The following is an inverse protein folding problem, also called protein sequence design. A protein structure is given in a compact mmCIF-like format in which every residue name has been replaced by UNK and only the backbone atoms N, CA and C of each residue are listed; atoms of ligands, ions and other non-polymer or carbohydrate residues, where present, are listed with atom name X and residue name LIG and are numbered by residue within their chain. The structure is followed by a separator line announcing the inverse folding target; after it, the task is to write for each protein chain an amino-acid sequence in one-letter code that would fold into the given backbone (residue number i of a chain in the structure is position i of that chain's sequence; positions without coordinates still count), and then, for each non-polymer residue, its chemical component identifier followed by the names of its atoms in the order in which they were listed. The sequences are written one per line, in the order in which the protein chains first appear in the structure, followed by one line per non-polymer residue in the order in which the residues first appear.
data_IF_842091813233
#
_entry.id   IF_842091813233
#
_cell.length_a   1.000
_cell.length_b   1.000
_cell.length_c   1.000
_cell.angle_alpha   90.00
_cell.angle_beta   90.00
_cell.angle_gamma   90.00
#
_symmetry.space_group_name_H-M   'P 1'
#
loop_
_entity.id
_entity.type
_entity.pdbx_description
1 polymer ?
#
# COMPACT_ATOMS: atom_id res chain seq x y z
N UNK A 1 49.33 73.21 14.70
CA UNK A 1 49.55 71.26 15.22
C UNK A 1 50.87 70.74 14.10
N UNK A 2 51.62 70.44 15.14
CA UNK A 2 53.09 70.10 14.32
C UNK A 2 52.62 68.91 13.14
N UNK A 3 53.61 68.93 12.07
CA UNK A 3 53.41 67.73 10.60
C UNK A 3 53.73 66.79 11.38
N UNK A 4 54.65 66.50 12.21
CA UNK A 4 55.25 65.66 12.87
C UNK A 4 53.84 64.15 13.49
N UNK A 5 52.92 65.35 14.69
CA UNK A 5 51.61 64.44 15.12
C UNK A 5 50.95 63.94 13.90
N UNK A 6 50.47 64.78 12.47
CA UNK A 6 49.59 64.24 11.21
C UNK A 6 50.37 62.82 10.89
N UNK A 7 51.71 62.61 10.77
CA UNK A 7 52.09 61.90 9.74
C UNK A 7 52.18 60.66 10.94
N UNK A 8 52.49 60.71 12.31
CA UNK A 8 52.57 59.62 12.95
C UNK A 8 50.83 59.17 13.49
N UNK A 9 49.91 59.45 13.66
CA UNK A 9 48.55 59.54 13.25
C UNK A 9 48.36 58.38 11.82
N UNK A 10 48.89 59.09 10.82
CA UNK A 10 48.14 58.45 9.73
C UNK A 10 49.09 56.73 9.80
N UNK A 11 50.30 56.49 10.00
CA UNK A 11 51.10 55.68 9.93
C UNK A 11 50.17 54.66 10.82
N UNK A 12 50.14 55.10 12.34
CA UNK A 12 49.07 54.10 13.01
C UNK A 12 47.58 53.32 12.60
N UNK A 13 46.96 54.68 12.20
CA UNK A 13 45.71 54.48 11.46
C UNK A 13 46.15 53.23 10.20
N UNK A 14 47.16 53.25 9.10
CA UNK A 14 47.49 52.53 8.30
C UNK A 14 47.83 50.86 8.70
N UNK A 15 48.62 51.09 10.02
CA UNK A 15 49.05 49.68 11.03
C UNK A 15 47.98 49.27 11.35
N UNK A 16 46.75 49.57 11.97
CA UNK A 16 45.75 49.38 12.10
C UNK A 16 44.89 48.70 11.25
N UNK A 17 44.58 49.42 10.53
CA UNK A 17 43.77 48.90 8.86
C UNK A 17 44.49 47.27 8.61
N UNK A 18 45.33 47.91 8.25
CA UNK A 18 46.56 46.22 7.20
C UNK A 18 46.24 45.02 8.69
N UNK A 19 46.37 45.74 10.07
CA UNK A 19 46.31 44.40 11.02
C UNK A 19 44.71 44.24 11.04
N UNK A 20 43.54 44.50 11.16
CA UNK A 20 42.26 44.73 10.98
C UNK A 20 41.83 43.67 9.76
N UNK A 21 42.82 43.94 8.58
CA UNK A 21 42.46 43.57 7.19
C UNK A 21 42.95 41.98 7.37
N UNK A 22 44.07 41.97 7.98
CA UNK A 22 44.49 40.75 7.44
C UNK A 22 43.97 39.98 8.88
N UNK A 23 43.50 40.26 9.91
CA UNK A 23 42.94 39.58 10.91
C UNK A 23 41.19 39.01 9.94
N UNK A 24 40.77 40.00 9.59
CA UNK A 24 39.47 39.85 8.78
C UNK A 24 39.96 38.52 7.64
N UNK A 25 40.87 39.03 7.27
CA UNK A 25 41.14 38.03 5.36
C UNK A 25 41.11 36.62 6.47
N UNK A 26 41.90 36.54 7.35
CA UNK A 26 42.19 35.12 8.12
C UNK A 26 41.00 34.49 8.53
N UNK A 27 39.98 35.09 9.42
CA UNK A 27 38.69 34.96 9.80
C UNK A 27 37.64 34.19 8.63
N UNK A 28 37.62 35.12 7.54
CA UNK A 28 36.99 34.56 6.49
C UNK A 28 37.55 33.76 5.74
N UNK A 29 39.03 33.34 5.59
CA UNK A 29 39.55 31.99 5.27
C UNK A 29 39.68 31.02 6.01
N UNK A 30 39.13 30.91 7.49
CA UNK A 30 39.08 29.99 8.33
C UNK A 30 37.58 29.59 8.57
N UNK A 31 36.92 30.49 7.79
CA UNK A 31 35.27 29.64 7.15
C UNK A 31 35.92 28.88 6.00
N UNK A 32 36.80 27.89 6.88
CA UNK A 32 36.24 26.13 6.03
C UNK A 32 35.53 26.06 5.26
N UNK A 33 34.48 26.70 4.45
CA UNK A 33 33.79 25.32 3.85
C UNK A 33 33.67 24.29 4.64
N UNK A 34 32.93 23.31 4.86
CA UNK A 34 33.09 21.88 5.46
C UNK A 34 33.39 21.29 4.01
N UNK A 35 34.08 20.79 3.63
CA UNK A 35 34.84 19.72 2.48
C UNK A 35 33.38 19.34 2.23
N UNK A 36 32.67 19.43 1.51
CA UNK A 36 31.44 18.85 0.87
C UNK A 36 31.77 17.59 0.98
N UNK A 37 32.15 16.78 2.19
CA UNK A 37 32.58 15.36 1.99
C UNK A 37 31.34 14.85 1.24
N UNK A 38 31.94 14.45 -0.34
CA UNK A 38 31.15 13.73 -1.25
C UNK A 38 30.86 11.93 -1.08
N UNK A 39 29.54 11.86 -1.29
CA UNK A 39 28.99 10.21 -1.70
C UNK A 39 29.12 10.12 -2.29
N UNK A 40 29.13 8.86 -2.92
CA UNK A 40 29.17 7.76 -4.17
C UNK A 40 27.64 7.32 -4.29
N UNK A 41 26.88 8.01 -5.19
CA UNK A 41 25.40 7.16 -5.59
C UNK A 41 25.68 6.22 -6.54
N UNK A 42 25.02 5.13 -6.95
CA UNK A 42 24.99 4.53 -8.40
C UNK A 42 23.97 5.41 -8.93
N UNK A 43 23.94 5.72 -10.58
CA UNK A 43 23.19 6.25 -11.27
C UNK A 43 22.97 6.06 -12.70
N UNK A 44 22.00 6.16 -13.55
CA UNK A 44 22.31 5.79 -14.85
C UNK A 44 23.40 6.33 -15.55
N UNK A 45 23.95 5.77 -16.60
CA UNK A 45 25.31 6.21 -17.16
C UNK A 45 24.36 6.42 -18.71
N UNK A 46 23.16 5.87 -18.96
CA UNK A 46 22.60 6.58 -20.45
C UNK A 46 20.90 6.50 -19.90
N UNK A 47 19.86 6.49 -20.48
CA UNK A 47 18.64 6.74 -20.43
C UNK A 47 18.19 4.94 -20.38
N UNK A 48 17.28 4.74 -19.42
CA UNK A 48 16.60 3.23 -18.78
C UNK A 48 15.55 3.34 -18.94
N UNK A 49 14.47 2.46 -19.62
CA UNK A 49 13.11 2.31 -20.00
C UNK A 49 12.64 1.21 -19.00
N UNK A 50 11.84 1.69 -18.57
CA UNK A 50 10.72 0.48 -17.28
C UNK A 50 10.78 -0.55 -17.91
N UNK A 51 11.50 -1.70 -17.41
CA UNK A 51 11.38 -3.33 -17.78
C UNK A 51 12.80 -3.73 -17.96
N UNK A 52 13.70 -2.54 -18.11
CA UNK A 52 15.32 -2.88 -18.42
C UNK A 52 15.87 -3.22 -17.50
N UNK A 53 16.73 -4.46 -17.56
CA UNK A 53 17.27 -5.08 -16.75
C UNK A 53 18.87 -4.49 -16.06
N UNK A 54 19.35 -3.86 -15.51
CA UNK A 54 19.97 -2.88 -15.01
C UNK A 54 21.25 -4.18 -15.34
N UNK A 55 22.49 -3.41 -15.91
CA UNK A 55 23.54 -4.25 -16.54
C UNK A 55 24.86 -2.95 -15.82
N UNK A 56 25.94 -3.66 -15.47
CA UNK A 56 27.10 -3.19 -14.75
C UNK A 56 27.49 -1.80 -16.00
N UNK A 57 27.28 -2.06 -17.54
CA UNK A 57 27.85 -0.96 -18.44
C UNK A 57 26.69 0.15 -18.69
N UNK A 58 25.61 0.18 -17.73
CA UNK A 58 24.59 0.78 -17.88
C UNK A 58 24.53 1.76 -17.00
N UNK A 59 25.34 1.65 -15.52
CA UNK A 59 25.74 2.55 -14.75
C UNK A 59 27.00 3.26 -14.49
N UNK A 60 26.52 4.40 -13.61
CA UNK A 60 27.66 5.18 -13.14
C UNK A 60 27.64 5.34 -11.77
N UNK A 61 28.88 5.88 -11.14
CA UNK A 61 29.30 6.52 -9.71
C UNK A 61 28.79 8.08 -10.06
N UNK A 62 28.08 8.48 -9.38
CA UNK A 62 28.03 10.25 -8.89
C UNK A 62 28.18 10.62 -7.90
N UNK A 63 28.81 11.96 -7.95
CA UNK A 63 28.76 12.27 -6.55
C UNK A 63 27.85 12.81 -6.32
N UNK A 64 27.64 13.25 -4.96
CA UNK A 64 26.20 14.10 -4.26
C UNK A 64 27.24 14.52 -2.93
N UNK A 65 26.37 15.76 -2.87
CA UNK A 65 26.61 16.00 -1.58
C UNK A 65 26.27 15.36 0.07
N UNK A 66 27.09 15.41 0.89
CA UNK A 66 26.63 14.53 2.56
C UNK A 66 25.58 15.47 2.71
N UNK A 67 25.27 16.72 2.78
CA UNK A 67 24.43 17.19 3.21
C UNK A 67 23.30 17.57 2.70
N UNK A 68 22.81 16.72 1.62
CA UNK A 68 21.63 16.31 1.40
C UNK A 68 21.62 14.82 0.81
N UNK A 69 21.57 13.77 1.62
CA UNK A 69 21.87 12.48 1.50
C UNK A 69 20.63 12.12 0.76
N UNK A 70 20.81 10.79 -0.65
CA UNK A 70 19.39 10.38 -0.82
C UNK A 70 19.06 8.90 -0.06
N UNK A 71 17.60 9.43 0.43
CA UNK A 71 17.09 8.20 1.11
C UNK A 71 16.60 7.02 -0.15
N UNK A 72 17.56 5.86 0.54
CA UNK A 72 17.18 4.61 -0.80
C UNK A 72 18.01 4.79 -1.86
N UNK A 73 19.57 5.64 -1.53
CA UNK A 73 20.14 5.47 -2.94
C UNK A 73 20.95 4.79 -2.59
N UNK A 74 21.89 3.99 -3.63
CA UNK A 74 22.72 2.79 -3.46
C UNK A 74 24.12 3.41 -3.79
N UNK A 75 25.05 2.81 -2.96
CA UNK A 75 26.46 3.16 -3.01
C UNK A 75 27.37 2.60 -3.64
N UNK A 76 26.77 0.98 -3.99
CA UNK A 76 28.21 0.23 -4.99
C UNK A 76 27.14 -0.46 -6.02
N UNK A 77 27.50 -0.46 -7.42
CA UNK A 77 27.68 -1.29 -8.50
C UNK A 77 26.32 -2.73 -8.16
N UNK A 78 27.10 -3.43 -7.55
CA UNK A 78 26.98 -4.41 -7.43
C UNK A 78 25.49 -4.47 -6.50
N UNK A 79 25.33 -3.98 -5.81
CA UNK A 79 23.59 -3.64 -5.01
C UNK A 79 22.35 -3.46 -6.00
N UNK A 80 22.91 -3.18 -7.29
CA UNK A 80 21.67 -2.80 -8.28
C UNK A 80 21.68 -3.74 -9.43
N UNK A 81 22.83 -3.76 -9.68
CA UNK A 81 22.62 -4.87 -11.19
C UNK A 81 22.41 -6.49 -11.14
N UNK A 82 21.41 -6.88 -12.30
CA UNK A 82 20.46 -7.61 -12.42
C UNK A 82 19.54 -7.30 -12.17
N UNK A 83 18.95 -5.80 -11.27
CA UNK A 83 17.42 -5.66 -10.81
C UNK A 83 17.03 -5.11 -12.29
N UNK A 84 15.15 -5.02 -12.11
CA UNK A 84 14.73 -4.56 -13.29
C UNK A 84 14.38 -2.92 -13.17
N UNK A 85 14.58 -2.26 -13.81
CA UNK A 85 13.76 -0.53 -13.89
C UNK A 85 12.51 -0.89 -13.76
N UNK A 86 11.76 -0.25 -12.60
CA UNK A 86 10.33 0.14 -12.97
C UNK A 86 9.61 1.44 -13.30
N UNK A 87 10.57 2.31 -13.42
CA UNK A 87 10.11 3.35 -14.07
C UNK A 87 11.57 4.12 -14.87
N UNK A 88 11.04 4.69 -15.96
CA UNK A 88 12.03 4.94 -17.08
C UNK A 88 13.08 6.41 -16.17
N UNK A 89 14.58 6.02 -16.49
CA UNK A 89 14.95 6.89 -15.70
C UNK A 89 15.98 7.52 -16.84
N UNK A 90 16.44 9.34 -16.10
CA UNK A 90 17.26 9.97 -17.40
C UNK A 90 18.67 9.67 -17.40
N UNK A 91 19.82 10.05 -18.03
CA UNK A 91 20.54 9.84 -18.00
C UNK A 91 21.12 10.66 -16.47
N UNK A 92 22.13 9.67 -16.02
CA UNK A 92 22.50 10.93 -14.12
C UNK A 92 21.85 10.72 -13.43
N UNK A 93 20.33 10.57 -13.81
CA UNK A 93 19.59 10.17 -12.85
C UNK A 93 20.59 9.29 -12.11
N UNK A 94 20.13 9.84 -10.20
CA UNK A 94 20.23 8.72 -9.36
C UNK A 94 19.60 7.40 -9.38
N UNK A 95 20.00 5.91 -8.99
CA UNK A 95 19.27 4.98 -8.77
C UNK A 95 18.90 4.79 -7.53
N UNK A 96 17.62 4.87 -7.07
CA UNK A 96 16.96 4.85 -5.70
C UNK A 96 15.91 3.69 -5.36
N UNK A 97 16.19 3.01 -4.35
CA UNK A 97 15.31 1.27 -4.23
C UNK A 97 14.12 1.33 -4.64
N UNK A 98 13.35 2.89 -4.70
CA UNK A 98 12.01 2.36 -4.98
C UNK A 98 11.79 2.94 -6.68
N UNK A 99 12.77 2.86 -7.69
CA UNK A 99 13.14 3.09 -8.96
C UNK A 99 13.38 1.69 -9.59
N UNK A 100 13.95 0.77 -8.62
CA UNK A 100 14.10 -0.55 -8.96
C UNK A 100 13.21 -1.52 -8.44
N UNK A 101 13.12 -2.96 -9.15
CA UNK A 101 12.57 -4.17 -9.05
C UNK A 101 13.38 -4.61 -7.44
N UNK A 102 12.74 -5.62 -6.44
CA UNK A 102 13.47 -6.60 -5.36
C UNK A 102 13.99 -7.67 -5.93
N UNK A 103 15.45 -7.40 -5.43
CA UNK A 103 16.53 -8.48 -6.07
C UNK A 103 15.65 -9.76 -6.18
N UNK A 104 16.10 -10.44 -7.68
CA UNK A 104 15.25 -11.66 -7.81
C UNK A 104 13.66 -11.56 -8.41
N UNK A 105 13.03 -10.49 -8.25
CA UNK A 105 11.62 -10.19 -8.65
C UNK A 105 11.36 -10.77 -10.27
N UNK A 106 12.48 -10.75 -10.97
CA UNK A 106 12.14 -11.27 -12.30
C UNK A 106 12.49 -10.09 -13.05
N UNK A 107 11.79 -10.18 -14.00
CA UNK A 107 11.58 -9.41 -15.41
C UNK A 107 10.04 -9.06 -16.01
N UNK A 108 9.88 -7.48 -16.48
CA UNK A 108 8.40 -7.20 -16.92
C UNK A 108 7.29 -7.23 -15.82
N UNK A 109 5.92 -8.23 -15.71
CA UNK A 109 4.69 -7.72 -14.87
C UNK A 109 5.26 -7.91 -13.36
N UNK A 110 6.34 -9.23 -13.44
CA UNK A 110 6.71 -9.92 -12.36
C UNK A 110 7.65 -8.80 -11.26
N UNK A 111 8.27 -7.96 -11.64
CA UNK A 111 9.18 -7.19 -11.37
C UNK A 111 8.16 -6.37 -10.27
N UNK A 112 6.88 -5.91 -10.52
CA UNK A 112 5.72 -4.64 -10.17
C UNK A 112 5.22 -5.46 -9.22
N UNK A 113 5.09 -6.98 -8.97
CA UNK A 113 4.96 -7.44 -7.65
C UNK A 113 5.17 -7.54 -6.59
N UNK A 114 5.40 -7.00 -5.58
CA UNK A 114 5.59 -7.20 -3.79
C UNK A 114 5.79 -8.61 -3.58
N UNK A 115 6.87 -8.55 -2.45
CA UNK A 115 7.14 -9.99 -2.14
C UNK A 115 5.67 -10.09 -1.12
N UNK A 116 5.25 -11.67 -1.05
CA UNK A 116 3.68 -11.64 -0.75
C UNK A 116 2.69 -11.83 -1.35
N UNK A 117 2.36 -10.75 -2.63
CA UNK A 117 1.93 -10.50 -2.96
C UNK A 117 1.55 -11.56 -4.61
N UNK A 118 0.00 -11.18 -5.15
CA UNK A 118 0.18 -12.24 -6.27
C UNK A 118 -0.92 -10.99 -7.45
N UNK A 119 -0.88 -11.61 -8.47
CA UNK A 119 -1.10 -10.79 -9.93
C UNK A 119 -2.14 -12.07 -10.48
N UNK A 120 -3.51 -11.61 -10.47
CA UNK A 120 -4.24 -12.39 -11.42
C UNK A 120 -5.16 -11.28 -11.92
N UNK A 121 -5.03 -11.93 -13.54
CA UNK A 121 -6.14 -11.23 -14.21
C UNK A 121 -7.60 -11.85 -14.47
N UNK A 122 -8.30 -10.52 -14.32
CA UNK A 122 -9.22 -10.89 -14.42
C UNK A 122 -10.54 -10.44 -15.66
N UNK A 123 -11.32 -10.96 -16.83
CA UNK A 123 -12.09 -10.65 -17.74
C UNK A 123 -12.83 -9.83 -17.04
N UNK A 124 -13.13 -8.29 -17.42
CA UNK A 124 -14.26 -7.34 -17.29
C UNK A 124 -15.38 -7.46 -18.45
N UNK A 125 -16.43 -8.13 -17.94
CA UNK A 125 -18.13 -8.01 -18.72
C UNK A 125 -17.67 -6.52 -19.26
N UNK A 126 -18.45 -6.13 -20.23
CA UNK A 126 -17.99 -4.42 -21.17
C UNK A 126 -19.18 -3.70 -19.90
N UNK A 127 -18.10 -3.17 -19.18
CA UNK A 127 -19.09 -2.30 -18.06
C UNK A 127 -19.02 -0.80 -18.38
N UNK A 128 -20.11 -0.37 -19.49
CA UNK A 128 -20.29 0.32 -19.61
C UNK A 128 -20.05 1.65 -18.42
N UNK A 129 -19.07 2.57 -18.94
CA UNK A 129 -18.97 3.92 -18.33
C UNK A 129 -17.31 3.75 -17.36
N UNK A 130 -16.71 2.64 -16.82
CA UNK A 130 -15.93 2.72 -15.87
C UNK A 130 -14.76 2.47 -16.48
N UNK A 131 -15.21 1.46 -17.73
CA UNK A 131 -13.62 0.95 -18.23
C UNK A 131 -12.42 1.50 -19.02
N UNK A 132 -12.49 3.01 -19.14
CA UNK A 132 -12.12 4.06 -19.89
C UNK A 132 -11.19 4.61 -18.83
N UNK A 133 -11.28 4.37 -17.16
CA UNK A 133 -10.84 5.06 -16.42
C UNK A 133 -10.24 4.41 -15.27
N UNK A 134 -10.53 3.25 -15.50
CA UNK A 134 -9.46 1.81 -14.92
C UNK A 134 -7.86 2.19 -15.31
N UNK A 135 -7.07 2.83 -14.56
CA UNK A 135 -5.57 2.54 -15.12
C UNK A 135 -4.64 1.90 -13.68
N UNK A 136 -3.87 1.55 -14.08
CA UNK A 136 -2.85 1.08 -13.16
C UNK A 136 -2.37 1.70 -12.26
N UNK A 137 -2.83 1.46 -10.67
CA UNK A 137 -2.35 2.13 -9.79
C UNK A 137 -3.78 2.73 -9.27
N UNK A 138 -4.78 2.74 -9.50
CA UNK A 138 -5.85 2.87 -8.93
C UNK A 138 -6.67 1.98 -8.39
N UNK A 139 -7.57 2.42 -7.78
CA UNK A 139 -7.93 1.18 -6.22
C UNK A 139 -9.90 0.78 -7.06
N UNK A 140 -9.93 -0.48 -6.91
CA UNK A 140 -11.55 -0.81 -7.18
C UNK A 140 -12.07 -1.81 -6.42
N UNK A 141 -12.97 -1.98 -6.30
CA UNK A 141 -14.25 -3.15 -5.62
C UNK A 141 -14.48 -4.26 -6.44
N UNK A 142 -14.58 -5.37 -6.49
CA UNK A 142 -14.45 -6.17 -6.92
C UNK A 142 -16.24 -6.74 -6.57
N UNK A 143 -16.83 -6.66 -7.55
CA UNK A 143 -18.60 -7.20 -7.54
C UNK A 143 -18.62 -9.17 -8.46
N UNK A 144 -19.26 -9.56 -7.54
CA UNK A 144 -20.00 -11.27 -8.32
C UNK A 144 -21.20 -10.83 -8.14
N UNK A 145 -21.81 -11.45 -9.32
CA UNK A 145 -23.28 -11.34 -9.51
C UNK A 145 -23.60 -12.74 -9.93
N UNK A 146 -23.97 -13.71 -9.26
CA UNK A 146 -24.16 -15.66 -9.17
C UNK A 146 -25.69 -15.60 -9.28
N UNK A 147 -26.21 -16.91 -10.14
CA UNK A 147 -27.14 -16.97 -9.06
C UNK A 147 -27.26 -18.85 -7.99
N UNK A 148 -27.65 -18.59 -6.83
CA UNK A 148 -27.25 -19.38 -5.67
C UNK A 148 -28.11 -20.45 -5.92
N UNK A 149 -28.10 -22.03 -5.74
CA UNK A 149 -28.97 -23.08 -5.95
C UNK A 149 -30.42 -22.84 -4.71
N UNK A 150 -30.29 -22.38 -4.01
CA UNK A 150 -30.96 -21.94 -3.42
C UNK A 150 -32.27 -20.81 -3.66
N UNK A 151 -31.94 -20.34 -4.54
CA UNK A 151 -32.60 -19.06 -5.36
C UNK A 151 -32.68 -18.35 -7.01
N UNK A 152 -33.06 -18.75 -7.70
CA UNK A 152 -33.30 -19.07 -9.41
C UNK A 152 -32.92 -17.31 -9.72
N UNK A 153 -33.45 -16.40 -8.49
CA UNK A 153 -32.47 -14.98 -8.88
C UNK A 153 -31.33 -14.61 -8.72
N UNK A 154 -30.97 -13.72 -9.20
CA UNK A 154 -29.17 -13.24 -9.33
C UNK A 154 -29.21 -12.36 -7.88
N UNK A 155 -28.11 -12.30 -7.48
CA UNK A 155 -27.49 -11.58 -6.47
C UNK A 155 -26.22 -11.22 -6.66
N UNK A 156 -25.97 -10.08 -6.33
CA UNK A 156 -24.81 -9.04 -6.70
C UNK A 156 -23.82 -9.50 -5.06
N UNK A 157 -22.43 -9.49 -5.05
CA UNK A 157 -21.71 -9.32 -3.68
C UNK A 157 -20.87 -8.59 -3.89
N UNK A 158 -20.16 -8.05 -3.05
CA UNK A 158 -18.78 -7.57 -3.34
C UNK A 158 -17.85 -8.32 -2.45
N UNK A 159 -16.99 -8.94 -3.45
CA UNK A 159 -16.06 -10.21 -3.30
C UNK A 159 -14.38 -9.51 -2.29
N UNK A 160 -14.54 -8.26 -3.12
CA UNK A 160 -13.11 -8.31 -2.87
C UNK A 160 -13.29 -6.78 -2.63
N UNK A 161 -12.55 -5.61 -1.96
CA UNK A 161 -12.41 -4.53 -1.13
C UNK A 161 -11.40 -3.70 -1.58
N UNK A 162 -11.01 -2.83 -2.00
CA UNK A 162 -9.78 -1.73 -1.81
C UNK A 162 -8.62 -2.89 -2.71
N UNK A 163 -8.82 -3.08 -4.08
CA UNK A 163 -7.50 -3.90 -4.48
C UNK A 163 -7.11 -3.20 -5.35
N UNK A 164 -6.10 -2.94 -6.05
CA UNK A 164 -4.97 -2.08 -6.67
C UNK A 164 -5.21 -2.96 -7.99
N UNK A 165 -4.95 -1.96 -9.03
CA UNK A 165 -5.14 -2.51 -10.43
C UNK A 165 -3.62 -2.54 -10.67
N UNK A 166 -2.83 -3.55 -10.94
CA UNK A 166 -1.39 -3.25 -11.34
C UNK A 166 -1.29 -3.50 -13.21
N UNK A 167 -2.13 -3.60 -13.44
CA UNK A 167 -2.51 -3.46 -15.49
C UNK A 167 -3.36 -3.49 -15.94
N UNK A 168 -3.79 -2.89 -17.32
CA UNK A 168 -4.83 -3.13 -17.63
C UNK A 168 -4.66 -3.37 -19.23
N UNK A 169 -5.00 -4.31 -19.59
CA UNK A 169 -4.63 -4.69 -20.55
C UNK A 169 -3.18 -5.58 -20.69
N UNK A 170 -2.23 -4.74 -21.93
CA UNK A 170 -0.95 -4.71 -21.67
C UNK A 170 -0.08 -3.54 -21.26
N UNK A 171 -1.15 -2.50 -20.46
CA UNK A 171 -0.52 -0.89 -19.85
C UNK A 171 -0.20 -1.37 -18.57
N UNK A 172 1.07 -1.19 -18.19
CA UNK A 172 1.87 -1.19 -16.81
C UNK A 172 1.71 0.23 -15.95
N UNK A 173 1.77 1.45 -16.90
CA UNK A 173 1.79 2.06 -16.25
C UNK A 173 0.38 3.01 -16.86
N UNK A 174 -0.06 4.37 -16.26
CA UNK A 174 -1.14 4.75 -16.49
C UNK A 174 -1.14 5.46 -17.36
N UNK A 175 -1.86 6.06 -19.08
CA UNK A 175 -1.47 6.45 -19.95
C UNK A 175 -1.37 8.19 -19.65
N UNK A 176 0.13 8.56 -20.19
CA UNK A 176 0.33 10.16 -19.96
C UNK A 176 -0.33 11.50 -20.14
N UNK A 177 -1.65 11.18 -21.61
CA UNK A 177 -2.48 11.75 -22.29
C UNK A 177 -3.69 11.44 -21.56
N UNK A 178 -3.97 10.50 -19.97
CA UNK A 178 -5.22 9.83 -19.90
C UNK A 178 -6.41 9.80 -20.41
N UNK A 179 -6.22 9.33 -21.53
CA UNK A 179 -7.18 8.69 -22.41
C UNK A 179 -7.79 7.55 -22.09
N UNK A 180 -8.92 7.56 -22.03
CA UNK A 180 -9.83 6.06 -21.83
C UNK A 180 -9.51 5.08 -23.03
N UNK A 181 -9.20 3.87 -21.98
CA UNK A 181 -8.75 2.70 -23.43
C UNK A 181 -9.97 2.13 -23.08
N UNK A 182 -10.62 1.18 -24.08
CA UNK A 182 -11.37 -0.14 -23.61
C UNK A 182 -10.65 -1.21 -23.37
N UNK A 183 -10.98 -1.62 -21.86
CA UNK A 183 -10.11 -3.05 -21.23
C UNK A 183 -10.75 -4.25 -21.11
N UNK A 184 -10.78 -4.91 -21.54
CA UNK A 184 -11.53 -6.63 -21.38
C UNK A 184 -10.45 -7.34 -20.26
N UNK A 185 -9.07 -6.55 -19.63
CA UNK A 185 -8.59 -7.57 -18.99
C UNK A 185 -8.20 -6.79 -18.01
N UNK A 186 -8.21 -7.42 -17.23
CA UNK A 186 -7.68 -6.33 -15.71
C UNK A 186 -6.58 -7.12 -14.62
N UNK A 187 -5.58 -6.78 -14.62
CA UNK A 187 -4.39 -7.30 -13.46
C UNK A 187 -4.95 -6.58 -12.10
N UNK A 188 -5.39 -7.64 -11.14
CA UNK A 188 -5.31 -7.33 -9.59
C UNK A 188 -4.02 -7.61 -9.04
N UNK A 189 -3.70 -6.79 -8.39
CA UNK A 189 -2.78 -7.13 -7.08
C UNK A 189 -2.76 -7.60 -5.90
N UNK A 190 -3.05 -8.50 -5.46
CA UNK A 190 -3.86 -8.98 -4.61
C UNK A 190 -3.11 -9.98 -2.84
N UNK A 191 -3.38 -10.62 -2.05
CA UNK A 191 -2.92 -11.22 -1.43
C UNK A 191 -3.17 -12.93 -1.95
N UNK A 192 -2.16 -14.05 -1.41
CA UNK A 192 -2.82 -15.24 -2.16
C UNK A 192 -4.21 -15.54 -1.57
N UNK A 193 -5.19 -15.36 -0.46
CA UNK A 193 -6.26 -15.38 -0.03
C UNK A 193 -7.22 -15.10 -0.88
N UNK A 194 -7.03 -13.84 -1.01
CA UNK A 194 -7.99 -12.82 -1.91
C UNK A 194 -8.18 -13.29 -3.49
N UNK A 195 -6.78 -14.08 -3.85
CA UNK A 195 -6.45 -14.79 -5.31
C UNK A 195 -7.02 -15.60 -4.78
N UNK A 196 -7.42 -16.46 -3.92
CA UNK A 196 -8.13 -17.87 -4.39
C UNK A 196 -9.77 -17.48 -4.32
N UNK A 197 -10.10 -16.48 -3.43
CA UNK A 197 -11.37 -15.79 -3.49
C UNK A 197 -11.65 -15.44 -5.22
N UNK A 198 -10.99 -14.25 -5.62
CA UNK A 198 -11.06 -14.33 -7.01
C UNK A 198 -11.27 -15.24 -8.40
N UNK A 199 -10.40 -16.54 -8.04
CA UNK A 199 -10.61 -17.22 -8.65
C UNK A 199 -11.78 -17.91 -8.69
N UNK A 200 -12.33 -18.10 -7.21
CA UNK A 200 -13.75 -19.24 -7.17
C UNK A 200 -14.56 -17.99 -7.32
N UNK A 201 -14.77 -16.79 -7.96
CA UNK A 201 -15.68 -16.05 -7.88
C UNK A 201 -15.76 -15.86 -9.24
N UNK A 202 -14.77 -16.48 -10.35
CA UNK A 202 -14.74 -16.54 -11.61
C UNK A 202 -15.62 -17.37 -12.14
N UNK A 203 -15.69 -18.63 -11.59
CA UNK A 203 -16.27 -20.15 -11.43
C UNK A 203 -17.39 -19.60 -11.37
N UNK A 204 -17.94 -18.70 -10.69
CA UNK A 204 -19.47 -18.56 -9.93
C UNK A 204 -19.92 -17.71 -10.48
N UNK A 205 -20.06 -16.75 -11.69
CA UNK A 205 -20.85 -15.85 -12.18
C UNK A 205 -19.81 -14.38 -13.12
N UNK A 206 -20.96 -13.64 -13.00
CA UNK A 206 -20.25 -12.51 -13.24
C UNK A 206 -19.51 -11.69 -12.84
N UNK A 207 -18.15 -11.34 -12.96
CA UNK A 207 -16.72 -10.46 -12.15
C UNK A 207 -17.37 -8.81 -12.74
N UNK A 208 -17.61 -7.42 -11.91
CA UNK A 208 -17.88 -6.47 -12.19
C UNK A 208 -17.06 -5.65 -11.52
N UNK A 209 -16.35 -4.92 -12.04
CA UNK A 209 -15.12 -3.84 -10.91
C UNK A 209 -16.08 -2.36 -10.92
N UNK A 210 -15.90 -1.41 -9.86
CA UNK A 210 -16.42 -0.62 -9.42
C UNK A 210 -14.99 0.50 -9.03
N UNK A 211 -15.06 1.65 -9.26
CA UNK A 211 -13.54 2.40 -9.12
C UNK A 211 -13.90 2.99 -7.73
N UNK A 212 -12.96 3.13 -7.05
CA UNK A 212 -13.21 3.64 -5.82
C UNK A 212 -12.03 5.16 -5.60
N UNK A 213 -12.73 5.76 -4.94
CA UNK A 213 -12.07 7.01 -4.25
C UNK A 213 -10.51 6.82 -3.62
N UNK A 214 -9.57 7.11 -4.32
CA UNK A 214 -8.02 6.44 -3.89
C UNK A 214 -7.57 6.76 -2.76
N UNK A 215 -8.65 8.35 -2.12
CA UNK A 215 -8.02 8.19 -0.62
C UNK A 215 -8.89 7.35 0.18
N UNK A 216 -10.16 6.30 -0.08
CA UNK A 216 -11.01 5.68 0.73
C UNK A 216 -10.50 4.60 1.07
N UNK A 217 -9.90 4.10 2.09
CA UNK A 217 -9.44 2.47 2.52
C UNK A 217 -10.49 1.81 3.60
N UNK A 218 -11.67 2.66 4.04
CA UNK A 218 -12.67 2.15 4.73
C UNK A 218 -13.14 0.75 3.49
N UNK A 219 -12.93 -0.70 4.47
CA UNK A 219 -13.80 -2.02 3.81
C UNK A 219 -14.93 -1.81 4.84
N UNK A 220 -15.95 -2.05 4.48
CA UNK A 220 -17.52 -2.25 5.02
C UNK A 220 -17.57 -3.78 4.94
N UNK A 221 -18.69 -4.28 5.70
CA UNK A 221 -19.13 -5.59 5.72
C UNK A 221 -20.11 -5.54 4.74
N UNK A 222 -19.67 -6.55 3.54
CA UNK A 222 -20.67 -6.60 2.65
C UNK A 222 -21.76 -7.54 2.19
N UNK A 223 -22.85 -7.13 2.47
CA UNK A 223 -23.83 -8.13 2.29
C UNK A 223 -24.60 -8.05 0.72
N UNK A 224 -24.75 -9.18 0.36
CA UNK A 224 -25.34 -9.80 -0.95
C UNK A 224 -26.82 -9.12 -1.02
N UNK A 225 -26.81 -8.24 -2.57
CA UNK A 225 -28.03 -7.77 -2.72
C UNK A 225 -28.70 -8.55 -3.79
N UNK A 226 -30.17 -9.09 -3.09
CA UNK A 226 -31.01 -10.02 -4.26
C UNK A 226 -32.07 -8.55 -5.42
N UNK A 227 -32.57 -9.41 -5.83
CA UNK A 227 -34.15 -8.28 -6.45
C UNK A 227 -34.75 -7.75 -5.96
N UNK A 228 -35.58 -8.24 -4.53
CA UNK A 228 -36.60 -8.45 -3.53
C UNK A 228 -35.78 -7.05 -2.38
N UNK A 229 -34.63 -6.90 -2.47
CA UNK A 229 -33.95 -5.75 -1.98
C UNK A 229 -33.82 -4.39 -2.86
N UNK A 230 -33.50 -4.47 -4.04
CA UNK A 230 -33.57 -3.71 -5.38
C UNK A 230 -34.93 -3.29 -5.78
N UNK A 231 -36.12 -3.75 -5.12
CA UNK A 231 -37.96 -3.39 -5.62
C UNK A 231 -37.86 -2.73 -4.44
N UNK A 232 -36.88 -2.59 -3.22
CA UNK A 232 -37.94 -2.15 -1.94
C UNK A 232 -38.70 -2.90 -1.01
N UNK A 233 -39.00 -3.97 -1.30
CA UNK A 233 -39.97 -5.19 -0.79
C UNK A 233 -39.16 -5.94 0.10
N UNK A 234 -37.88 -5.42 0.55
CA UNK A 234 -36.97 -6.14 1.36
C UNK A 234 -37.63 -5.73 2.81
N UNK A 235 -38.47 -7.01 3.72
CA UNK A 235 -38.46 -6.97 4.55
C UNK A 235 -37.40 -6.25 5.53
N UNK A 236 -37.62 -5.50 7.11
CA UNK A 236 -36.56 -5.29 7.29
C UNK A 236 -35.66 -6.27 8.04
N UNK A 237 -34.59 -6.63 7.83
CA UNK A 237 -33.76 -7.71 7.94
C UNK A 237 -33.91 -7.41 9.95
N UNK A 238 -34.59 -8.66 10.55
CA UNK A 238 -34.94 -8.49 11.71
C UNK A 238 -33.65 -8.09 12.31
N UNK A 239 -33.04 -7.13 12.60
CA UNK A 239 -31.58 -7.02 13.92
C UNK A 239 -32.34 -7.76 15.54
N UNK A 240 -33.68 -7.86 15.50
CA UNK A 240 -34.17 -8.17 16.59
C UNK A 240 -34.27 -9.78 17.16
N UNK A 241 -33.17 -10.65 16.23
CA UNK A 241 -32.85 -11.79 17.34
C UNK A 241 -31.62 -11.91 18.05
N UNK A 242 -30.65 -11.16 17.61
CA UNK A 242 -29.19 -11.23 18.60
C UNK A 242 -29.47 -10.71 19.42
N UNK A 243 -30.46 -9.55 19.64
CA UNK A 243 -30.67 -9.38 20.97
C UNK A 243 -31.34 -9.28 21.69
N UNK A 244 -32.18 -9.74 21.73
CA UNK A 244 -33.38 -10.60 22.33
C UNK A 244 -32.12 -11.95 22.87
N UNK A 245 -31.75 -12.31 22.77
CA UNK A 245 -30.91 -13.62 23.32
C UNK A 245 -30.07 -13.30 24.33
N UNK A 246 -29.36 -11.73 24.24
CA UNK A 246 -28.69 -11.60 25.11
C UNK A 246 -29.49 -10.93 26.15
N UNK A 247 -30.90 -11.20 26.55
CA UNK A 247 -31.78 -10.47 27.79
C UNK A 247 -32.07 -11.80 28.37
N UNK A 248 -31.97 -12.68 28.02
CA UNK A 248 -32.71 -13.57 28.89
C UNK A 248 -31.55 -14.79 29.77
N UNK A 249 -31.52 -14.44 30.81
CA UNK A 249 -30.65 -14.98 32.18
C UNK A 249 -30.44 -16.48 31.59
N UNK A 250 -29.16 -16.64 31.59
CA UNK A 250 -29.03 -18.25 31.23
C UNK A 250 -29.93 -18.93 32.25
N UNK A 251 -30.47 -19.80 30.97
CA UNK A 251 -31.36 -21.23 32.00
C UNK A 251 -29.96 -21.63 32.72
N UNK A 252 -30.75 -21.83 34.19
CA UNK A 252 -30.30 -22.76 35.65
C UNK A 252 -29.61 -23.91 34.67
N UNK A 253 -28.45 -24.13 34.83
CA UNK A 253 -27.49 -25.73 35.00
C UNK A 253 -28.63 -26.93 35.70
N UNK A 254 -28.85 -27.37 35.22
CA UNK A 254 -29.64 -29.38 36.04
C UNK A 254 -29.23 -29.75 35.80
N UNK A 255 -28.95 -30.35 37.50
CA UNK A 255 -27.79 -31.80 36.97
C UNK A 255 -28.69 -32.57 37.44
N UNK A 256 -28.49 -33.63 36.77
CA UNK A 256 -29.38 -35.38 36.20
C UNK A 256 -28.25 -35.94 37.39
N UNK A 257 -28.83 -36.53 38.87
CA UNK A 257 -27.78 -37.46 39.53
C UNK A 257 -28.32 -38.70 39.57
N UNK A 258 -28.20 -39.77 38.87
CA UNK A 258 -28.35 -41.54 38.95
C UNK A 258 -27.89 -42.09 39.92
N UNK A 259 -28.73 -42.25 40.91
CA UNK A 259 -28.62 -43.21 42.22
C UNK A 259 -28.86 -44.91 41.63
N UNK A 260 -27.95 -45.65 41.73
CA UNK A 260 -28.20 -46.91 41.52
C UNK A 260 -28.05 -47.80 42.39
N UNK A 261 -29.05 -48.10 43.32
CA UNK A 261 -29.39 -49.29 44.40
C UNK A 261 -29.62 -50.38 43.96
N UNK A 262 -28.97 -51.46 43.66
CA UNK A 262 -29.14 -52.61 43.25
C UNK A 262 -29.63 -52.39 42.14
N UNK A 263 -30.52 -53.20 41.55
CA UNK A 263 -31.47 -53.52 40.25
C UNK A 263 -31.95 -51.87 39.76
N UNK A 264 -32.10 -51.24 40.36
CA UNK A 264 -33.25 -50.19 40.55
C UNK A 264 -32.33 -48.48 40.43
N UNK A 265 -32.68 -48.09 39.11
CA UNK A 265 -32.06 -46.72 39.04
C UNK A 265 -33.24 -45.61 39.42
N UNK A 266 -32.33 -44.72 40.35
CA UNK A 266 -33.37 -43.55 40.88
C UNK A 266 -32.47 -42.25 40.30
N UNK A 267 -33.39 -41.39 38.86
CA UNK A 267 -32.78 -40.68 38.43
C UNK A 267 -33.49 -39.12 39.51
N UNK A 268 -32.75 -37.94 39.76
CA UNK A 268 -33.08 -36.86 40.56
C UNK A 268 -32.62 -35.82 39.71
N UNK A 269 -33.37 -34.92 39.26
CA UNK A 269 -33.05 -33.60 38.60
C UNK A 269 -32.85 -32.35 40.13
N UNK A 270 -31.39 -31.85 40.13
CA UNK A 270 -31.62 -30.91 40.92
C UNK A 270 -31.04 -29.74 40.60
N UNK A 271 -31.53 -28.39 40.64
CA UNK A 271 -31.20 -26.61 40.39
C UNK A 271 -29.48 -26.54 41.22
N UNK A 272 -28.97 -25.91 40.36
CA UNK A 272 -28.27 -25.31 41.38
C UNK A 272 -28.72 -23.85 41.94
N UNK A 273 -28.81 -23.66 43.16
CA UNK A 273 -29.02 -22.22 43.67
C UNK A 273 -27.62 -21.37 43.32
N UNK A 274 -28.78 -20.22 42.71
CA UNK A 274 -27.55 -19.17 42.80
C UNK A 274 -26.89 -18.67 43.88
N UNK A 275 -25.86 -18.67 44.23
CA UNK A 275 -25.21 -17.86 45.72
C UNK A 275 -25.67 -16.48 45.92
N UNK A 276 -26.05 -15.60 44.69
CA UNK A 276 -26.37 -14.32 45.19
C UNK A 276 -28.08 -14.07 45.65
N UNK A 277 -28.86 -15.00 46.45
CA UNK A 277 -30.30 -15.25 46.76
C UNK A 277 -29.98 -15.22 48.30
N UNK A 278 -29.08 -14.34 48.91
CA UNK A 278 -28.63 -14.17 50.62
C UNK A 278 -29.01 -12.35 50.76
N UNK A 279 -29.97 -11.66 50.12
CA UNK A 279 -30.58 -10.69 51.16
C UNK A 279 -31.71 -10.68 50.70
N UNK A 280 -32.35 -11.27 52.52
CA UNK A 280 -33.19 -10.01 53.02
C UNK A 280 -32.82 -9.82 54.36
#
# INVERSE_FOLDING_TARGET
MSAKRLTISLVIALLVSGLFTFWLSKRVAKTDQPAHQKQLYVAAAKALEAGEVLKPGSLQLVEWPSSAPLSGGFARIEDVAGRTVLYPLAKGEPILDRHVAAAGAGVGLSANIPSGMRAISLRSDEVVGVAGFMQPGTHVDVLLTYHSDKSPEPRTATVLQDVVILATGQQIHPDPDGKPASVNVVTLLLKPEDAERAVLATSLGAIHFVLRNGADREQKPSLSVGLNELAGTAAPVSRGVATIARLLPPKPKEYEVVTVLGDKQVVNSFKLRDPMDNHE
#
